data_IF_467511974204
#
_entry.id   IF_467511974204
#
_cell.length_a   1.000
_cell.length_b   1.000
_cell.length_c   1.000
_cell.angle_alpha   90.00
_cell.angle_beta   90.00
_cell.angle_gamma   90.00
#
_symmetry.space_group_name_H-M   'P 1'
#
loop_
_entity.id
_entity.type
_entity.pdbx_description
1 polymer ?
#
# COMPACT_ATOMS: atom_id res chain seq x y z
N UNK A 1 0.73 15.81 15.83
CA UNK A 1 1.05 14.89 14.65
C UNK A 1 1.68 13.41 15.23
N UNK A 2 0.56 12.46 15.77
CA UNK A 2 1.05 11.25 16.12
C UNK A 2 0.14 10.05 15.27
N UNK A 3 0.52 9.94 14.06
CA UNK A 3 -0.36 8.93 12.84
C UNK A 3 0.47 7.94 13.01
N UNK A 4 1.42 7.86 13.45
CA UNK A 4 2.72 6.88 13.29
C UNK A 4 2.64 6.45 14.72
N UNK A 5 1.85 6.58 15.50
CA UNK A 5 2.27 5.99 17.14
C UNK A 5 0.49 5.24 17.25
N UNK A 6 -0.34 5.68 17.05
CA UNK A 6 -1.73 5.16 16.38
C UNK A 6 -1.80 3.67 15.78
N UNK A 7 -0.99 4.02 14.62
CA UNK A 7 -0.54 3.22 13.56
C UNK A 7 -0.01 1.70 14.45
N UNK A 8 1.16 1.63 15.78
CA UNK A 8 1.35 0.53 16.04
C UNK A 8 0.61 -0.04 17.61
N UNK A 9 -0.68 0.85 18.17
CA UNK A 9 -1.31 0.10 18.42
C UNK A 9 -2.17 -0.09 18.00
N UNK A 10 -2.95 0.00 16.51
CA UNK A 10 -3.96 -0.98 16.01
C UNK A 10 -3.60 -2.35 15.20
N UNK A 11 -4.16 -3.24 15.41
CA UNK A 11 -4.28 -4.45 15.26
C UNK A 11 -2.99 -5.03 14.42
N UNK A 12 -1.80 -5.51 14.00
CA UNK A 12 -0.75 -5.51 12.85
C UNK A 12 -1.21 -5.58 11.14
N UNK A 13 -2.54 -6.70 11.44
CA UNK A 13 -3.62 -6.51 10.20
C UNK A 13 -4.45 -5.46 9.46
N UNK A 14 -5.01 -4.68 10.65
CA UNK A 14 -5.85 -3.47 10.53
C UNK A 14 -4.99 -2.33 10.81
N UNK A 15 -4.04 -2.18 11.17
CA UNK A 15 -2.92 -1.27 11.19
C UNK A 15 -2.47 -1.00 9.63
N UNK A 16 -1.89 -2.24 9.08
CA UNK A 16 -1.58 -2.31 7.91
C UNK A 16 -2.25 -1.65 6.32
N UNK A 17 -3.72 -2.13 6.74
CA UNK A 17 -4.83 -2.12 5.80
C UNK A 17 -5.24 -0.77 5.58
N UNK A 18 -4.96 0.04 6.70
CA UNK A 18 -5.45 1.41 7.16
C UNK A 18 -4.30 2.09 6.52
N UNK A 19 -3.11 2.11 6.84
CA UNK A 19 -2.08 2.54 6.17
C UNK A 19 -1.84 2.35 4.37
N UNK A 20 -2.30 1.65 3.64
CA UNK A 20 -2.41 1.10 2.13
C UNK A 20 -4.17 1.73 1.43
N UNK A 21 -4.65 2.41 2.93
CA UNK A 21 -5.72 3.26 2.30
C UNK A 21 -5.23 4.73 2.29
N UNK A 22 -4.62 4.79 3.29
CA UNK A 22 -4.05 6.37 3.34
C UNK A 22 -2.76 6.39 2.11
N UNK A 23 -2.21 5.59 2.01
CA UNK A 23 -1.95 5.52 1.18
C UNK A 23 -1.95 5.60 -0.56
N UNK A 24 -3.31 5.24 -0.63
CA UNK A 24 -4.45 5.21 -2.09
C UNK A 24 -4.74 6.77 -1.96
N UNK A 25 -5.31 6.75 -1.04
CA UNK A 25 -5.96 8.48 -0.46
C UNK A 25 -4.41 9.64 -0.96
N UNK A 26 -3.30 9.31 -0.53
CA UNK A 26 -2.80 10.23 -0.77
C UNK A 26 -1.80 10.53 -1.90
N UNK A 27 -1.92 9.50 -3.39
CA UNK A 27 -1.77 8.78 -4.62
C UNK A 27 -3.57 9.50 -4.75
N UNK A 28 -3.97 9.69 -4.62
CA UNK A 28 -5.58 10.53 -5.33
C UNK A 28 -4.90 11.99 -5.33
N UNK A 29 -4.71 12.60 -4.07
CA UNK A 29 -4.53 14.23 -3.59
C UNK A 29 -3.23 14.44 -4.52
N UNK A 30 -2.43 13.64 -5.14
CA UNK A 30 -1.28 13.86 -5.84
C UNK A 30 -1.07 13.77 -7.52
N UNK A 31 -2.33 12.65 -7.68
CA UNK A 31 -2.81 12.64 -9.33
C UNK A 31 -3.26 13.93 -10.12
N UNK A 32 -3.71 14.99 -9.93
CA UNK A 32 -3.99 15.93 -9.94
C UNK A 32 -2.85 17.19 -10.53
N UNK A 33 -1.78 16.84 -9.81
CA UNK A 33 -0.26 17.44 -10.08
C UNK A 33 0.79 16.81 -10.76
N UNK A 34 0.24 15.20 -11.25
CA UNK A 34 1.21 14.97 -12.24
C UNK A 34 1.92 15.37 -13.26
N UNK A 35 1.58 16.53 -13.76
CA UNK A 35 1.85 17.87 -14.62
C UNK A 35 3.55 18.20 -14.30
N UNK A 36 3.80 18.10 -12.55
CA UNK A 36 4.81 18.10 -12.38
C UNK A 36 5.40 16.90 -12.29
N UNK A 37 7.05 17.54 -12.42
CA UNK A 37 8.25 16.31 -12.64
C UNK A 37 8.65 15.42 -11.38
N UNK A 38 8.65 16.09 -10.77
CA UNK A 38 9.29 15.90 -9.08
C UNK A 38 7.35 14.67 -8.70
N UNK A 39 6.23 15.52 -8.90
CA UNK A 39 5.11 14.53 -8.86
C UNK A 39 4.70 13.08 -9.53
N UNK A 40 5.29 13.41 -10.87
CA UNK A 40 5.31 11.99 -11.56
C UNK A 40 6.31 11.10 -10.98
N UNK A 41 7.46 11.33 -11.13
CA UNK A 41 8.80 10.40 -10.53
C UNK A 41 8.04 9.40 -9.23
N UNK A 42 7.48 10.55 -8.21
CA UNK A 42 7.14 9.79 -7.21
C UNK A 42 5.81 9.33 -7.13
N UNK A 43 4.74 9.57 -8.06
CA UNK A 43 3.61 8.19 -8.45
C UNK A 43 4.13 6.87 -9.03
N UNK A 44 5.42 7.08 -10.07
CA UNK A 44 5.86 6.08 -11.03
C UNK A 44 6.32 5.16 -9.75
N UNK A 45 7.38 5.91 -9.18
CA UNK A 45 8.12 4.87 -8.01
C UNK A 45 7.09 4.29 -6.83
N UNK A 46 6.05 5.09 -6.61
CA UNK A 46 4.99 4.68 -5.17
C UNK A 46 3.84 3.57 -6.26
N UNK A 47 3.71 3.40 -7.58
CA UNK A 47 3.10 2.30 -8.16
C UNK A 47 4.03 1.05 -8.04
N UNK A 48 5.39 1.52 -8.92
CA UNK A 48 6.07 -0.17 -8.37
C UNK A 48 6.25 -0.48 -7.20
N UNK A 49 6.22 0.55 -6.17
CA UNK A 49 5.65 -0.28 -4.67
C UNK A 49 5.18 -0.91 -4.46
N UNK A 50 4.18 -0.41 -4.67
CA UNK A 50 2.53 -1.11 -4.39
C UNK A 50 2.62 -2.55 -5.78
N UNK A 51 2.73 -2.50 -6.39
CA UNK A 51 3.26 -3.99 -7.29
C UNK A 51 3.75 -4.63 -6.76
N UNK A 52 4.94 -4.15 -6.14
CA UNK A 52 6.24 -5.14 -5.94
C UNK A 52 5.38 -6.07 -4.38
N UNK A 53 4.35 -4.79 -3.78
CA UNK A 53 3.90 -5.57 -2.40
C UNK A 53 2.69 -6.72 -2.53
N UNK A 54 1.97 -6.13 -4.06
CA UNK A 54 1.35 -6.73 -4.38
C UNK A 54 1.58 -8.16 -5.30
N UNK A 55 3.08 -8.52 -5.61
CA UNK A 55 3.04 -9.70 -6.04
C UNK A 55 3.71 -10.37 -4.38
N UNK A 56 4.15 -9.74 -3.53
CA UNK A 56 4.62 -10.50 -2.76
C UNK A 56 3.74 -11.11 -1.56
N UNK A 57 2.40 -10.56 -1.76
CA UNK A 57 1.00 -10.82 -0.81
C UNK A 57 0.42 -11.86 -2.08
N UNK A 58 0.82 -12.07 -3.01
CA UNK A 58 -0.22 -12.88 -4.20
C UNK A 58 1.06 -14.33 -3.47
N UNK A 59 2.06 -14.30 -3.82
CA UNK A 59 3.34 -15.67 -3.11
C UNK A 59 2.40 -15.49 -1.64
N UNK A 60 2.77 -15.22 -0.78
CA UNK A 60 2.21 -15.49 0.59
C UNK A 60 0.59 -15.79 0.86
N UNK A 61 0.01 -15.19 -0.19
CA UNK A 61 -1.61 -15.92 0.13
C UNK A 61 -1.83 -17.71 -0.64
N UNK A 62 -1.57 -18.58 -0.12
CA UNK A 62 -1.98 -19.93 -0.98
C UNK A 62 -2.90 -19.57 -1.48
N UNK A 63 -2.86 -20.44 -2.54
CA UNK A 63 -3.91 -20.22 -3.55
C UNK A 63 -4.96 -21.14 -2.72
N UNK A 64 -6.70 -20.73 -3.30
CA UNK A 64 -7.51 -21.46 -1.92
C UNK A 64 -7.82 -22.96 -2.86
N UNK A 65 -7.27 -23.27 -3.51
CA UNK A 65 -6.82 -24.68 -3.81
C UNK A 65 -6.42 -26.05 -4.40
N UNK A 66 -6.20 -26.39 -2.65
CA UNK A 66 -5.83 -27.93 -1.96
C UNK A 66 -4.35 -28.66 -1.86
N UNK A 67 -4.48 -29.98 -1.19
CA UNK A 67 -5.17 -30.59 -0.64
C UNK A 67 -5.55 -30.84 0.74
N UNK A 68 -7.07 -30.79 1.85
CA UNK A 68 -6.59 -31.06 2.58
C UNK A 68 -6.02 -32.36 2.81
N UNK A 69 -4.73 -32.89 4.10
CA UNK A 69 -4.80 -34.96 4.31
C UNK A 69 -6.59 -34.94 5.24
#
# INVERSE_FOLDING_TARGET
MTVGHDLLATSPTLGSIRVVQQLDGLRALLEPHKSYGPVREYLVRFDDGRRAGLLLLADLIPSPGGPRP
#
